data_IF_602806620813
#
_entry.id   IF_602806620813
#
_cell.length_a   1.000
_cell.length_b   1.000
_cell.length_c   1.000
_cell.angle_alpha   90.00
_cell.angle_beta   90.00
_cell.angle_gamma   90.00
#
_symmetry.space_group_name_H-M   'P 1'
#
loop_
_entity.id
_entity.type
_entity.pdbx_description
1 polymer ?
#
# COMPACT_ATOMS: atom_id res chain seq x y z
N UNK A 1 -5.40 30.20 -5.47
CA UNK A 1 -3.90 29.58 -6.29
C UNK A 1 -3.85 27.83 -6.65
N UNK A 2 -4.67 27.55 -7.61
CA UNK A 2 -4.75 26.15 -7.59
C UNK A 2 -3.31 26.06 -8.31
N UNK A 3 -2.28 25.45 -7.02
CA UNK A 3 -1.00 24.46 -7.06
C UNK A 3 -1.11 23.75 -8.06
N UNK A 4 -0.89 23.39 -8.91
CA UNK A 4 -1.01 22.13 -9.70
C UNK A 4 -0.26 20.94 -9.10
N UNK A 5 -1.64 20.23 -8.20
CA UNK A 5 -0.77 18.82 -7.53
C UNK A 5 -0.40 18.56 -8.46
N UNK A 6 0.90 17.61 -8.62
CA UNK A 6 1.05 17.31 -9.95
C UNK A 6 0.43 15.46 -9.86
N UNK A 7 -0.07 15.04 -11.03
CA UNK A 7 -1.45 14.22 -10.79
C UNK A 7 -0.36 12.80 -10.03
N UNK A 8 0.43 12.56 -9.83
CA UNK A 8 1.26 11.52 -8.85
C UNK A 8 1.30 11.35 -7.90
N UNK A 9 0.75 13.00 -6.81
CA UNK A 9 0.65 12.88 -5.55
C UNK A 9 -0.72 12.77 -5.16
N UNK A 10 -1.53 13.13 -6.35
CA UNK A 10 -3.02 12.98 -6.10
C UNK A 10 -2.96 11.21 -6.07
N UNK A 11 -2.56 10.67 -6.58
CA UNK A 11 -2.77 9.42 -6.86
C UNK A 11 -2.34 8.54 -5.06
N UNK A 12 -1.08 9.29 -5.00
CA UNK A 12 -0.81 8.96 -3.46
C UNK A 12 -1.58 8.86 -2.58
N UNK A 13 -2.02 10.30 -2.58
CA UNK A 13 -3.04 10.63 -1.36
C UNK A 13 -4.08 10.09 -1.40
N UNK A 14 -4.65 9.50 -2.51
CA UNK A 14 -6.20 9.21 -2.56
C UNK A 14 -5.83 7.37 -2.29
N UNK A 15 -4.61 7.28 -2.56
CA UNK A 15 -4.51 5.74 -1.72
C UNK A 15 -4.24 5.58 -0.27
N UNK A 16 -3.34 6.40 -0.43
CA UNK A 16 -3.43 6.39 1.51
C UNK A 16 -4.76 6.88 2.20
N UNK A 17 -5.70 7.32 1.90
CA UNK A 17 -7.08 7.68 2.58
C UNK A 17 -7.67 6.14 1.94
N UNK A 18 -7.60 5.70 0.87
CA UNK A 18 -7.95 4.58 0.69
C UNK A 18 -7.52 3.21 1.80
N UNK A 19 -6.18 3.49 1.90
CA UNK A 19 -5.53 2.78 3.49
C UNK A 19 -6.25 3.17 4.58
N UNK A 20 -6.29 4.44 4.88
CA UNK A 20 -7.12 4.57 6.67
C UNK A 20 -8.27 4.48 6.69
N UNK A 21 -9.23 4.02 5.53
CA UNK A 21 -10.53 3.83 5.40
C UNK A 21 -11.03 2.71 5.03
N UNK A 22 -9.49 1.44 4.90
CA UNK A 22 -9.58 -0.16 4.74
C UNK A 22 -10.15 -0.25 3.34
N UNK A 23 -9.94 0.26 2.12
CA UNK A 23 -10.66 0.73 1.13
C UNK A 23 -9.57 -0.43 0.43
N UNK A 24 -10.26 -1.48 -0.28
CA UNK A 24 -9.30 -1.85 -1.27
C UNK A 24 -8.02 -2.79 -0.85
N UNK A 25 -7.54 -2.39 0.14
CA UNK A 25 -6.48 -3.07 1.22
C UNK A 25 -6.39 -4.98 1.15
N UNK A 26 -5.98 -5.56 0.03
CA UNK A 26 -5.52 -6.45 -0.26
C UNK A 26 -4.48 -7.45 0.68
N UNK A 27 -4.12 -7.41 1.17
CA UNK A 27 -2.93 -7.38 2.25
C UNK A 27 -3.19 -6.79 3.83
N UNK A 28 -2.78 -7.75 4.85
CA UNK A 28 -2.65 -7.59 5.78
C UNK A 28 -1.06 -7.66 6.63
N UNK A 29 -0.25 -6.84 7.06
CA UNK A 29 1.17 -7.58 8.02
C UNK A 29 0.95 -7.41 9.44
N UNK A 30 1.11 -8.46 10.55
CA UNK A 30 1.15 -8.65 11.34
C UNK A 30 2.33 -8.26 12.01
N UNK A 31 2.55 -7.23 13.10
CA UNK A 31 3.66 -6.56 13.92
C UNK A 31 3.77 -6.70 14.99
N UNK A 32 4.24 -7.45 15.76
CA UNK A 32 4.32 -7.48 17.32
C UNK A 32 2.92 -7.57 17.55
N UNK A 33 1.72 -7.89 17.73
CA UNK A 33 0.34 -7.98 17.60
C UNK A 33 -0.42 -6.87 17.27
N UNK A 34 -0.19 -5.81 16.42
CA UNK A 34 -0.41 -5.41 15.80
C UNK A 34 -1.16 -5.54 14.29
N UNK A 35 -1.80 -5.60 13.48
CA UNK A 35 -2.34 -5.20 12.14
C UNK A 35 -2.69 -4.61 11.45
N UNK A 36 -1.69 -4.34 10.24
CA UNK A 36 -1.30 -3.16 9.12
C UNK A 36 -2.09 -3.51 8.11
N UNK A 37 -3.60 -2.93 7.39
CA UNK A 37 -3.85 -2.90 5.98
C UNK A 37 -2.97 -2.52 4.82
N UNK A 38 -2.85 -3.16 4.00
CA UNK A 38 -2.27 -2.30 2.87
C UNK A 38 -2.51 -3.04 1.52
N UNK A 39 -2.05 -1.86 0.43
CA UNK A 39 -2.12 -2.83 -0.99
C UNK A 39 -0.88 -3.55 -1.40
N UNK A 40 -1.11 -4.55 -1.69
CA UNK A 40 -0.36 -5.59 -2.60
C UNK A 40 0.87 -4.39 -3.68
N UNK A 41 -0.17 -4.09 -4.65
CA UNK A 41 0.65 -3.24 -5.60
C UNK A 41 1.45 -2.33 -5.11
N UNK A 42 1.28 -1.52 -4.25
CA UNK A 42 2.17 -0.41 -3.98
C UNK A 42 3.28 -0.71 -2.76
N UNK A 43 3.04 -2.02 -2.20
CA UNK A 43 4.29 -2.60 -1.74
C UNK A 43 5.43 -3.10 -2.66
N UNK A 44 4.42 -3.68 -3.43
CA UNK A 44 5.77 -4.31 -4.63
C UNK A 44 6.27 -3.46 -5.68
N UNK A 45 5.42 -2.42 -5.45
CA UNK A 45 5.98 -0.98 -6.62
C UNK A 45 7.48 -0.57 -5.50
N UNK A 46 6.95 -0.37 -3.78
CA UNK A 46 7.88 0.68 -3.24
C UNK A 46 9.52 0.08 -2.60
N UNK A 47 9.03 -1.47 -2.53
CA UNK A 47 10.33 -2.46 -1.87
C UNK A 47 10.52 -3.98 -2.41
N UNK A 48 11.68 -3.55 -2.99
CA UNK A 48 12.01 -5.14 -3.65
C UNK A 48 11.72 -6.34 -2.87
N UNK A 49 11.49 -6.67 -1.44
CA UNK A 49 11.03 -7.36 -0.41
C UNK A 49 9.76 -7.77 -0.70
N UNK A 50 9.10 -6.52 -0.37
CA UNK A 50 7.70 -6.87 -0.74
C UNK A 50 6.98 -7.21 -1.99
N UNK A 51 8.07 -6.52 -3.19
CA UNK A 51 7.55 -7.31 -4.87
C UNK A 51 8.12 -8.58 -4.79
N UNK A 52 9.23 -9.59 -4.31
CA UNK A 52 9.47 -10.68 -4.67
C UNK A 52 8.15 -11.35 -3.53
N UNK A 53 7.92 -11.32 -2.53
CA UNK A 53 7.52 -11.86 -1.80
C UNK A 53 5.69 -11.66 -2.22
N UNK A 54 4.99 -10.84 -2.40
CA UNK A 54 3.57 -10.59 -3.40
C UNK A 54 3.71 -11.26 -4.70
N UNK A 55 4.85 -11.09 -5.27
CA UNK A 55 4.85 -12.07 -6.32
C UNK A 55 4.80 -13.34 -6.62
N UNK A 56 5.67 -13.96 -5.34
CA UNK A 56 5.90 -15.22 -5.44
C UNK A 56 5.18 -16.01 -4.70
N UNK A 57 3.98 -15.04 -4.27
CA UNK A 57 2.98 -16.19 -4.05
C UNK A 57 3.59 -16.47 -2.43
N UNK A 58 4.35 -15.47 -1.74
CA UNK A 58 4.83 -15.61 -0.08
C UNK A 58 3.22 -15.04 0.70
N UNK A 59 2.77 -16.23 1.66
CA UNK A 59 1.69 -16.04 2.30
C UNK A 59 2.43 -14.88 3.16
N UNK A 60 1.77 -13.61 3.30
CA UNK A 60 1.86 -12.13 3.88
C UNK A 60 1.62 -12.89 5.54
N UNK A 61 2.70 -12.43 6.45
CA UNK A 61 2.56 -13.06 7.65
C UNK A 61 1.89 -12.19 8.99
#
# INVERSE_FOLDING_TARGET
>A
LDLHVPARASVLENLNRQREEGQLCDLSIQVQGQVFRAHRCVLAASSPYFHDQVTRGGSAV
#
